data_IF_675898163830
#
_entry.id   IF_675898163830
#
_cell.length_a   1.000
_cell.length_b   1.000
_cell.length_c   1.000
_cell.angle_alpha   90.00
_cell.angle_beta   90.00
_cell.angle_gamma   90.00
#
_symmetry.space_group_name_H-M   'P 1'
#
loop_
_entity.id
_entity.type
_entity.pdbx_description
1 polymer ?
#
# COMPACT_ATOMS: atom_id res chain seq x y z
N UNK A 1 -0.02 -0.01 -1.68
CA UNK A 1 -1.03 -0.23 -2.04
C UNK A 1 -2.12 1.62 -2.50
N UNK A 2 -1.75 1.91 -3.49
CA UNK A 2 -1.32 1.63 -4.48
C UNK A 2 0.13 2.61 -3.78
N UNK A 3 0.11 2.78 -2.50
CA UNK A 3 1.62 2.56 -1.97
C UNK A 3 3.13 1.73 -2.24
N UNK A 4 2.65 1.29 -3.41
CA UNK A 4 3.80 0.56 -4.45
C UNK A 4 3.10 0.17 -5.73
N UNK A 5 3.81 -0.07 -7.00
CA UNK A 5 3.16 0.17 -7.97
C UNK A 5 2.52 -1.19 -8.25
N UNK A 6 1.08 -1.34 -8.15
CA UNK A 6 0.99 -2.97 -8.56
C UNK A 6 0.37 -3.02 -10.15
N UNK A 7 0.59 -4.08 -10.40
CA UNK A 7 0.27 -4.75 -11.97
C UNK A 7 1.36 -4.34 -12.51
N UNK A 8 2.39 -3.84 -12.52
CA UNK A 8 4.26 -3.63 -12.75
C UNK A 8 4.38 -3.96 -14.24
N UNK A 9 4.27 -3.07 -14.78
CA UNK A 9 4.25 -3.05 -15.98
C UNK A 9 3.02 -3.25 -17.44
N UNK A 10 2.05 -3.71 -16.63
CA UNK A 10 1.02 -4.11 -17.30
C UNK A 10 -0.30 -3.37 -17.45
N UNK A 11 0.20 -2.13 -16.21
CA UNK A 11 -1.01 -1.32 -16.14
C UNK A 11 -0.70 0.05 -17.28
N UNK A 12 0.34 0.09 -17.79
CA UNK A 12 0.94 0.73 -19.09
C UNK A 12 0.46 0.00 -20.31
N UNK A 13 0.07 -0.95 -20.50
CA UNK A 13 -0.17 -1.61 -21.50
C UNK A 13 -0.64 -0.99 -22.57
N UNK A 14 -0.58 -0.77 -23.67
CA UNK A 14 -1.42 -0.42 -24.63
C UNK A 14 -2.92 -1.04 -24.73
N UNK A 15 -3.12 -2.31 -24.43
CA UNK A 15 -4.30 -3.33 -24.20
C UNK A 15 -4.80 -3.27 -22.56
N UNK A 16 -4.06 -3.08 -21.80
CA UNK A 16 -4.80 -3.73 -20.62
C UNK A 16 -5.87 -2.44 -20.16
N UNK A 17 -6.74 -1.51 -20.83
CA UNK A 17 -8.24 -1.19 -20.72
C UNK A 17 -8.29 -0.72 -19.41
N UNK A 18 -9.30 -1.79 -18.60
CA UNK A 18 -9.51 -1.27 -17.16
C UNK A 18 -8.56 -1.19 -16.17
N UNK A 19 -7.09 -1.71 -16.66
CA UNK A 19 -6.11 -1.90 -15.77
C UNK A 19 -5.80 -0.53 -16.15
N UNK A 20 -5.48 -0.46 -16.95
CA UNK A 20 -4.98 1.26 -17.37
C UNK A 20 -5.94 2.53 -16.93
N UNK A 21 -7.28 1.81 -16.89
CA UNK A 21 -8.60 2.90 -16.20
C UNK A 21 -8.26 2.97 -15.05
N UNK A 22 -8.19 1.98 -14.34
CA UNK A 22 -7.58 2.04 -12.64
C UNK A 22 -6.97 2.89 -12.27
N UNK A 23 -5.23 3.12 -13.28
CA UNK A 23 -4.05 4.29 -13.15
C UNK A 23 -4.38 5.31 -13.45
N UNK A 24 -4.97 5.62 -14.74
CA UNK A 24 -5.58 7.08 -15.37
C UNK A 24 -7.17 6.45 -16.12
N UNK A 25 -8.01 7.39 -15.37
CA UNK A 25 -9.32 7.25 -16.09
C UNK A 25 -9.42 7.64 -17.60
N UNK A 26 -8.50 8.41 -17.59
CA UNK A 26 -8.66 9.34 -19.35
C UNK A 26 -7.80 8.01 -20.37
N UNK A 27 -7.76 6.60 -20.12
CA UNK A 27 -6.91 5.58 -21.24
C UNK A 27 -8.21 4.86 -20.86
N UNK A 28 -9.74 4.95 -20.75
CA UNK A 28 -10.77 3.98 -20.89
C UNK A 28 -11.26 4.41 -22.67
N UNK A 29 -10.59 5.65 -22.94
CA UNK A 29 -10.92 6.06 -24.44
C UNK A 29 -10.54 5.30 -25.21
N UNK A 30 -8.98 5.16 -24.60
CA UNK A 30 -8.15 4.16 -25.71
C UNK A 30 -8.00 2.58 -25.56
N UNK A 31 -9.15 2.16 -24.65
CA UNK A 31 -9.77 1.09 -25.22
C UNK A 31 -9.44 0.23 -26.53
N UNK A 32 -8.93 -0.91 -26.91
CA UNK A 32 -9.34 -1.56 -28.43
C UNK A 32 -10.19 -1.84 -29.17
N UNK A 33 -11.14 -2.18 -28.00
CA UNK A 33 -12.34 -3.20 -28.52
C UNK A 33 -13.68 -1.80 -27.51
N UNK A 34 -14.39 -1.97 -28.58
CA UNK A 34 -15.74 -1.24 -27.91
C UNK A 34 -16.31 -1.62 -25.94
N UNK A 35 -16.35 -3.12 -25.72
CA UNK A 35 -16.29 -3.56 -24.82
C UNK A 35 -15.00 -4.41 -24.00
N UNK A 36 -15.25 -4.22 -22.71
CA UNK A 36 -13.67 -4.81 -22.22
C UNK A 36 -14.40 -5.22 -20.66
N UNK A 37 -14.24 -6.87 -20.15
CA UNK A 37 -14.61 -7.01 -19.36
C UNK A 37 -13.47 -7.81 -17.92
N UNK A 38 -13.22 -7.37 -17.26
CA UNK A 38 -12.42 -7.99 -16.28
C UNK A 38 -12.83 -9.12 -15.39
N UNK A 39 -12.69 -10.22 -15.20
CA UNK A 39 -13.25 -11.32 -14.32
C UNK A 39 -12.40 -11.13 -12.63
N UNK A 40 -11.74 -11.57 -12.53
CA UNK A 40 -10.47 -11.27 -11.86
C UNK A 40 -8.91 -10.96 -12.42
N UNK A 41 -8.05 -10.04 -11.25
CA UNK A 41 -7.25 -9.76 -10.94
C UNK A 41 -6.69 -9.42 -10.45
N UNK A 42 -5.66 -10.18 -9.86
CA UNK A 42 -5.10 -10.25 -8.38
C UNK A 42 -3.51 -9.62 -8.17
N UNK A 43 -3.15 -8.62 -7.31
CA UNK A 43 -1.83 -8.36 -7.01
C UNK A 43 -1.75 -8.36 -5.38
N UNK A 44 -0.39 -9.14 -5.15
CA UNK A 44 0.20 -8.90 -3.74
C UNK A 44 1.80 -8.40 -3.87
N UNK A 45 1.96 -7.69 -3.02
CA UNK A 45 3.28 -6.91 -2.50
C UNK A 45 3.67 -6.98 -1.42
N UNK A 46 5.09 -6.80 -1.08
CA UNK A 46 5.29 -7.25 0.03
C UNK A 46 6.65 -6.22 -0.10
N UNK A 47 6.94 -5.32 1.00
CA UNK A 47 8.67 -4.30 0.74
C UNK A 47 9.06 -4.23 2.56
N UNK A 48 10.13 -3.81 2.57
CA UNK A 48 10.89 -3.72 4.10
C UNK A 48 12.25 -3.29 3.47
N UNK A 49 12.64 -2.61 4.35
CA UNK A 49 14.17 -2.22 4.81
C UNK A 49 15.19 -3.16 5.45
N UNK A 50 15.16 -3.78 5.64
CA UNK A 50 15.67 -4.64 7.00
C UNK A 50 15.80 -6.36 6.63
N UNK A 51 14.98 -7.23 5.87
CA UNK A 51 15.04 -8.08 5.69
C UNK A 51 15.19 -8.58 4.08
N UNK A 52 15.93 -9.81 3.57
CA UNK A 52 16.32 -10.27 2.34
C UNK A 52 14.84 -11.43 2.28
N UNK A 53 14.36 -11.49 0.84
CA UNK A 53 13.33 -11.93 0.84
C UNK A 53 13.60 -13.71 1.35
N UNK A 54 15.29 -14.06 0.72
CA UNK A 54 15.52 -15.02 1.67
C UNK A 54 16.11 -15.67 3.03
N UNK A 55 15.91 -14.68 3.80
CA UNK A 55 16.06 -14.70 4.96
C UNK A 55 14.33 -14.93 5.85
N UNK A 56 13.40 -14.79 5.02
CA UNK A 56 11.82 -15.47 5.38
C UNK A 56 11.99 -16.30 5.38
N UNK A 57 12.53 -17.59 4.69
CA UNK A 57 12.62 -19.04 4.91
C UNK A 57 13.60 -19.72 5.61
N UNK A 58 14.44 -18.67 6.70
CA UNK A 58 15.76 -19.40 7.38
C UNK A 58 15.24 -19.57 8.23
N UNK A 59 15.76 -20.12 9.24
CA UNK A 59 15.42 -20.48 11.62
C UNK A 59 15.37 -18.84 12.35
N UNK A 60 15.24 -18.30 11.64
CA UNK A 60 15.01 -16.74 12.71
C UNK A 60 13.62 -16.01 12.46
N UNK A 61 13.25 -15.82 13.73
CA UNK A 61 11.75 -15.68 13.85
C UNK A 61 11.72 -14.54 12.80
N UNK A 62 10.84 -13.79 12.69
CA UNK A 62 9.68 -12.64 11.38
C UNK A 62 10.30 -11.66 11.95
N UNK A 63 10.08 -11.34 13.41
CA UNK A 63 9.93 -9.99 14.67
C UNK A 63 11.24 -9.50 14.52
N UNK A 64 11.84 -10.29 15.11
CA UNK A 64 13.65 -10.73 15.21
C UNK A 64 14.90 -9.93 13.78
N UNK A 65 13.99 -10.63 12.57
CA UNK A 65 14.61 -9.88 11.11
C UNK A 65 13.88 -8.75 11.07
N UNK A 66 12.91 -8.18 11.31
CA UNK A 66 12.52 -7.29 11.33
C UNK A 66 12.91 -6.11 11.92
N UNK A 67 13.19 -6.05 13.00
CA UNK A 67 14.22 -4.97 14.28
C UNK A 67 15.09 -5.56 14.76
N UNK A 68 16.45 -5.90 13.47
CA UNK A 68 17.49 -5.70 13.42
C UNK A 68 18.16 -4.84 12.94
N UNK A 69 19.22 -4.41 13.86
CA UNK A 69 19.65 -3.42 14.07
C UNK A 69 19.52 -1.79 14.62
N UNK A 70 19.96 -0.87 13.60
CA UNK A 70 19.93 0.48 14.49
C UNK A 70 19.33 1.53 13.42
N UNK A 71 18.77 0.89 12.32
CA UNK A 71 17.74 2.24 11.34
C UNK A 71 16.32 2.11 11.84
N UNK A 72 15.71 3.00 11.40
CA UNK A 72 14.08 2.82 12.02
C UNK A 72 13.37 1.59 11.09
N UNK A 73 12.78 0.58 11.49
CA UNK A 73 12.21 -0.46 10.54
C UNK A 73 10.72 0.32 9.67
N UNK A 74 10.82 -0.08 8.13
CA UNK A 74 9.52 0.03 7.15
C UNK A 74 9.64 -1.19 6.90
N UNK A 75 7.88 -1.48 6.70
CA UNK A 75 7.65 -2.90 6.00
C UNK A 75 6.10 -2.02 5.44
N UNK A 76 6.01 -2.46 4.47
CA UNK A 76 4.53 -2.28 3.63
C UNK A 76 4.32 -3.79 3.15
N UNK A 77 3.11 -4.49 3.53
CA UNK A 77 1.93 -5.28 2.81
C UNK A 77 0.96 -5.13 1.93
N UNK A 78 0.59 -5.39 1.30
CA UNK A 78 -0.02 -5.24 -0.01
C UNK A 78 -0.76 -6.21 -1.01
N UNK A 79 -2.10 -6.18 -0.79
CA UNK A 79 -2.99 -7.13 -1.63
C UNK A 79 -4.27 -6.35 -2.16
N UNK A 80 -4.04 -6.32 -3.55
CA UNK A 80 -5.29 -5.46 -4.10
C UNK A 80 -5.34 -6.87 -5.16
N UNK A 81 -7.58 -6.43 -5.16
CA UNK A 81 -7.96 -8.27 -5.42
C UNK A 81 -9.32 -7.11 -6.95
N UNK A 82 -8.60 -6.85 -8.04
CA UNK A 82 -9.82 -5.93 -8.76
C UNK A 82 -10.86 -7.10 -8.91
N UNK A 83 -12.03 -7.09 -8.67
CA UNK A 83 -12.88 -7.82 -8.99
C UNK A 83 -13.51 -7.64 -10.43
N UNK A 84 -14.89 -8.11 -10.33
CA UNK A 84 -15.64 -8.40 -11.69
C UNK A 84 -15.80 -6.61 -12.07
N UNK A 85 -14.87 -6.24 -13.42
CA UNK A 85 -15.55 -5.24 -13.66
C UNK A 85 -15.82 -5.06 -15.45
N UNK A 86 -16.46 -3.65 -15.96
CA UNK A 86 -16.82 -3.73 -17.47
C UNK A 86 -16.79 -2.61 -17.48
N UNK A 87 -15.85 -2.07 -18.69
CA UNK A 87 -15.94 -0.66 -19.45
C UNK A 87 -16.42 -1.16 -20.59
N UNK A 88 -17.00 0.11 -21.42
CA UNK A 88 -17.56 0.08 -22.49
C UNK A 88 -17.45 1.63 -23.22
N UNK A 89 -17.64 1.79 -24.80
CA UNK A 89 -16.74 2.85 -25.40
C UNK A 89 -17.66 2.99 -26.25
N UNK A 90 -18.23 4.20 -26.65
CA UNK A 90 -19.52 4.45 -27.39
C UNK A 90 -18.88 6.16 -28.13
N UNK A 91 -18.54 6.01 -29.01
CA UNK A 91 -17.99 7.46 -30.03
C UNK A 91 -16.73 7.62 -29.16
N UNK A 92 -16.93 9.13 -29.10
CA UNK A 92 -15.45 9.89 -28.36
C UNK A 92 -15.59 9.53 -26.64
N UNK A 93 -16.92 8.51 -26.33
CA UNK A 93 -16.93 8.53 -24.88
C UNK A 93 -16.41 7.03 -24.49
N UNK A 94 -15.74 6.93 -23.37
CA UNK A 94 -16.10 5.92 -22.34
C UNK A 94 -16.55 5.59 -21.29
N UNK A 95 -17.16 4.24 -20.40
CA UNK A 95 -17.15 4.28 -19.17
C UNK A 95 -17.14 2.67 -18.46
N UNK A 96 -16.66 3.37 -17.50
CA UNK A 96 -16.19 1.65 -16.78
C UNK A 96 -17.20 1.63 -15.21
N UNK A 97 -17.22 0.92 -14.76
CA UNK A 97 -17.96 -0.15 -13.53
C UNK A 97 -16.79 -1.10 -12.87
N UNK A 98 -16.04 -0.73 -12.40
CA UNK A 98 -15.15 -1.29 -11.28
C UNK A 98 -15.59 -1.93 -9.93
N UNK A 99 -14.90 -3.29 -9.60
CA UNK A 99 -14.78 -3.19 -8.15
C UNK A 99 -13.24 -4.24 -7.87
N UNK A 100 -13.24 -3.33 -6.78
CA UNK A 100 -12.26 -3.70 -5.89
C UNK A 100 -12.43 -4.25 -4.10
N UNK A 101 -11.14 -5.09 -3.94
CA UNK A 101 -11.01 -5.27 -2.48
C UNK A 101 -9.38 -5.18 -2.13
N UNK A 102 -9.29 -4.42 -1.18
CA UNK A 102 -7.70 -4.00 -0.82
C UNK A 102 -7.50 -3.88 0.79
N UNK A 103 -6.16 -4.51 0.88
CA UNK A 103 -5.69 -5.20 1.76
C UNK A 103 -3.96 -5.11 2.65
N UNK A 104 -4.02 -3.64 2.79
CA UNK A 104 -2.85 -2.80 3.26
C UNK A 104 -2.52 -3.15 4.68
N UNK A 105 -0.84 -3.42 4.84
CA UNK A 105 -0.64 -3.60 6.64
C UNK A 105 0.83 -2.47 6.15
N UNK A 106 0.87 -1.90 6.98
CA UNK A 106 2.49 -1.09 7.09
C UNK A 106 2.66 -0.84 8.77
N UNK A 107 4.33 -0.60 8.59
CA UNK A 107 5.22 -0.60 9.83
C UNK A 107 6.10 0.80 9.25
N UNK A 108 5.75 2.03 10.03
CA UNK A 108 6.71 3.23 8.90
C UNK A 108 7.60 3.62 10.84
N UNK A 109 8.91 3.79 10.42
CA UNK A 109 9.71 4.23 11.06
C UNK A 109 9.42 3.65 12.89
N UNK A 110 9.36 2.52 13.01
CA UNK A 110 9.20 1.86 14.32
C UNK A 110 11.00 1.81 14.71
N UNK A 111 11.70 2.39 15.48
CA UNK A 111 12.83 2.11 16.24
C UNK A 111 12.81 0.84 16.70
N UNK A 112 14.24 0.11 16.55
CA UNK A 112 14.08 -1.40 16.40
C UNK A 112 14.55 -1.66 17.88
N UNK A 113 14.92 -0.70 19.12
CA UNK A 113 14.81 -1.42 20.26
C UNK A 113 13.52 -0.96 20.70
N UNK A 114 12.56 -0.24 20.49
CA UNK A 114 11.36 -0.51 21.14
C UNK A 114 10.63 -1.63 20.26
N UNK A 115 11.04 -1.27 19.31
CA UNK A 115 10.43 -2.84 18.53
C UNK A 115 10.51 -4.66 19.34
N UNK A 116 11.70 -4.37 19.39
CA UNK A 116 12.43 -5.79 20.03
C UNK A 116 12.05 -5.77 21.29
N UNK A 117 11.97 -4.97 22.41
CA UNK A 117 11.48 -4.49 23.60
C UNK A 117 10.48 -5.01 24.47
N UNK A 118 9.31 -5.25 22.81
CA UNK A 118 8.03 -4.64 23.25
C UNK A 118 7.09 -6.19 22.83
N UNK A 119 8.26 -6.67 21.68
CA UNK A 119 7.64 -8.35 20.92
C UNK A 119 8.23 -9.23 21.37
N UNK A 120 10.07 -9.17 21.99
CA UNK A 120 10.66 -10.44 22.37
C UNK A 120 10.35 -10.73 23.62
N UNK A 121 9.64 -12.19 23.60
CA UNK A 121 9.55 -13.18 24.55
C UNK A 121 11.40 -13.64 25.11
N UNK A 122 12.12 -12.76 24.30
CA UNK A 122 13.47 -12.92 24.42
C UNK A 122 13.91 -12.18 25.68
N UNK A 123 14.81 -12.59 27.07
CA UNK A 123 14.81 -12.42 27.75
C UNK A 123 16.47 -11.01 27.74
N UNK A 124 16.51 -10.52 28.91
CA UNK A 124 17.54 -9.78 29.43
C UNK A 124 18.61 -9.80 28.56
N UNK A 125 19.28 -10.86 28.22
CA UNK A 125 20.14 -10.80 27.60
C UNK A 125 20.01 -10.48 26.21
N UNK A 126 19.20 -9.90 25.23
CA UNK A 126 19.45 -9.18 24.06
C UNK A 126 19.38 -7.93 24.48
N UNK A 127 19.82 -7.00 25.53
CA UNK A 127 19.66 -5.77 25.60
C UNK A 127 20.98 -5.92 26.52
N UNK A 128 22.14 -5.69 25.87
CA UNK A 128 23.58 -5.75 26.58
C UNK A 128 23.81 -4.24 27.75
N UNK A 129 22.72 -3.40 27.16
CA UNK A 129 22.84 -1.85 27.87
C UNK A 129 21.82 -1.47 27.50
N UNK A 130 21.11 -0.31 29.06
CA UNK A 130 20.14 0.70 28.47
C UNK A 130 20.80 1.43 27.41
N UNK A 131 19.32 1.23 26.93
CA UNK A 131 19.21 1.80 25.15
C UNK A 131 18.51 3.01 25.64
N UNK A 132 19.16 4.21 25.20
CA UNK A 132 18.05 5.50 25.60
C UNK A 132 17.52 5.41 23.66
N UNK A 133 15.92 5.40 23.76
CA UNK A 133 15.03 5.74 22.86
C UNK A 133 14.55 6.96 22.24
N UNK A 134 15.81 7.93 22.11
CA UNK A 134 15.38 9.24 21.39
C UNK A 134 15.16 9.11 20.29
N UNK A 135 13.59 9.38 20.33
CA UNK A 135 12.77 9.38 18.46
C UNK A 135 12.32 10.86 18.06
N UNK A 136 12.86 11.45 17.87
CA UNK A 136 12.40 13.15 16.95
C UNK A 136 11.65 12.43 15.71
N UNK A 137 11.13 11.35 15.47
CA UNK A 137 10.11 11.07 14.55
C UNK A 137 8.93 10.41 15.08
N UNK A 138 7.74 10.25 13.90
CA UNK A 138 6.74 9.90 14.49
C UNK A 138 6.66 8.00 14.34
N UNK A 139 5.98 6.91 14.96
CA UNK A 139 6.58 6.03 14.49
C UNK A 139 4.43 5.10 14.42
N UNK A 140 4.61 4.52 13.66
CA UNK A 140 3.06 3.80 13.31
C UNK A 140 3.61 2.41 12.72
N UNK A 141 2.45 1.60 13.40
CA UNK A 141 2.12 0.32 12.77
C UNK A 141 0.49 0.70 12.43
N UNK A 142 0.00 -0.05 11.13
CA UNK A 142 -1.30 0.06 10.45
C UNK A 142 -1.81 -0.93 10.05
N UNK A 143 -2.90 -1.90 10.08
CA UNK A 143 -3.35 -2.40 9.05
C UNK A 143 -5.13 -2.13 8.67
N UNK A 144 -5.37 -2.14 7.44
CA UNK A 144 -6.52 -1.68 7.07
C UNK A 144 -7.09 -2.30 5.84
N UNK A 145 -8.26 -2.85 5.96
CA UNK A 145 -8.58 -3.31 4.32
C UNK A 145 -10.25 -2.65 4.06
N UNK A 146 -9.93 -2.72 2.80
CA UNK A 146 -11.77 -2.16 2.35
C UNK A 146 -12.37 -2.40 0.79
N UNK A 147 -13.51 -2.07 0.20
CA UNK A 147 -13.67 -2.51 -0.50
C UNK A 147 -14.19 -1.20 -1.51
N UNK A 148 -13.72 -1.51 -2.91
CA UNK A 148 -14.27 -0.03 -3.71
C UNK A 148 -14.81 -0.54 -4.73
N UNK A 149 -16.38 0.30 -5.30
CA UNK A 149 -17.16 0.20 -6.70
C UNK A 149 -17.19 1.92 -6.92
N UNK A 150 -15.76 1.36 -8.25
CA UNK A 150 -15.53 2.92 -9.28
C UNK A 150 -16.74 3.11 -10.51
N UNK A 151 -17.29 4.32 -10.59
CA UNK A 151 -17.94 4.64 -11.99
C UNK A 151 -16.77 5.60 -12.79
N UNK A 152 -16.77 5.65 -13.84
CA UNK A 152 -15.83 5.87 -14.41
C UNK A 152 -16.29 6.39 -15.74
N UNK A 153 -15.97 7.82 -15.94
CA UNK A 153 -16.33 8.51 -17.25
C UNK A 153 -15.15 9.22 -18.28
N UNK A 154 -14.54 8.70 -19.52
CA UNK A 154 -13.56 9.49 -20.06
C UNK A 154 -14.04 9.95 -21.15
N UNK A 155 -13.38 10.82 -21.90
CA UNK A 155 -13.81 11.23 -23.15
C UNK A 155 -12.53 12.39 -24.19
N UNK A 156 -12.71 11.66 -25.15
CA UNK A 156 -11.37 12.18 -26.24
C UNK A 156 -12.19 13.86 -26.23
N UNK A 157 -11.28 14.76 -26.21
CA UNK A 157 -11.40 16.36 -26.32
C UNK A 157 -10.96 16.75 -27.47
N UNK A 158 -10.17 16.35 -27.82
CA UNK A 158 -9.20 16.76 -29.13
C UNK A 158 -8.67 15.52 -30.11
N UNK A 159 -8.84 15.39 -31.03
CA UNK A 159 -8.64 14.73 -32.18
C UNK A 159 -8.09 15.51 -33.44
N UNK A 160 -6.95 15.37 -33.99
CA UNK A 160 -6.60 16.27 -35.36
C UNK A 160 -4.98 15.14 -35.77
N UNK A 161 -4.52 15.10 -36.59
CA UNK A 161 -3.53 14.82 -37.67
C UNK A 161 -2.84 13.64 -36.64
N UNK A 162 -3.78 12.22 -36.22
CA UNK A 162 -3.39 11.47 -35.18
C UNK A 162 -2.81 11.75 -33.87
N UNK A 163 -3.15 12.77 -33.83
CA UNK A 163 -2.53 13.47 -31.70
C UNK A 163 -4.12 13.54 -31.87
N UNK A 164 -4.38 12.71 -30.08
CA UNK A 164 -5.51 12.90 -29.07
C UNK A 164 -5.20 13.13 -27.73
N UNK A 165 -6.05 14.43 -27.52
CA UNK A 165 -6.14 14.19 -26.00
C UNK A 165 -7.38 13.88 -25.55
N UNK A 166 -7.22 13.11 -24.29
CA UNK A 166 -8.35 13.01 -23.77
C UNK A 166 -8.50 13.01 -21.87
N UNK A 167 -9.63 13.03 -21.52
CA UNK A 167 -9.88 12.80 -19.73
C UNK A 167 -10.63 12.09 -18.95
N UNK A 168 -10.35 11.79 -18.11
CA UNK A 168 -11.57 10.99 -17.50
C UNK A 168 -11.64 11.71 -16.02
N UNK A 169 -12.51 11.23 -15.39
CA UNK A 169 -12.54 10.79 -13.83
C UNK A 169 -13.21 9.60 -13.78
N UNK A 170 -13.06 9.23 -11.87
CA UNK A 170 -13.92 7.77 -11.32
C UNK A 170 -14.33 8.47 -10.12
N UNK A 171 -15.38 8.03 -9.77
CA UNK A 171 -15.85 8.47 -8.36
C UNK A 171 -15.52 6.92 -7.94
N UNK A 172 -15.60 7.01 -6.49
CA UNK A 172 -15.64 5.65 -6.05
C UNK A 172 -16.20 5.58 -4.77
N UNK A 173 -17.21 4.63 -4.58
CA UNK A 173 -17.53 4.40 -3.39
C UNK A 173 -16.99 3.49 -2.78
N UNK A 174 -16.71 4.00 -1.55
CA UNK A 174 -15.13 3.27 -0.23
C UNK A 174 -16.55 2.39 0.58
N UNK A 175 -16.16 1.07 0.63
CA UNK A 175 -16.57 0.21 1.90
C UNK A 175 -15.66 0.13 2.97
N UNK A 176 -15.65 0.47 3.99
CA UNK A 176 -14.30 0.49 4.98
C UNK A 176 -14.76 -1.07 5.32
N UNK A 177 -13.51 -1.85 5.25
CA UNK A 177 -13.70 -3.16 6.26
C UNK A 177 -13.03 -3.16 7.44
N UNK A 178 -12.06 -3.58 7.96
CA UNK A 178 -11.67 -3.66 9.28
C UNK A 178 -10.11 -2.48 8.98
N UNK A 179 -9.90 -2.21 10.37
CA UNK A 179 -8.82 -1.14 10.71
C UNK A 179 -7.96 -0.66 11.72
N UNK A 180 -7.40 -1.02 12.02
CA UNK A 180 -6.29 -1.06 13.18
C UNK A 180 -5.21 -0.26 12.63
N UNK A 181 -4.72 0.57 13.63
CA UNK A 181 -3.63 1.28 13.67
C UNK A 181 -2.98 1.57 15.45
N UNK A 182 -2.05 1.80 15.56
CA UNK A 182 -0.92 2.16 16.35
C UNK A 182 -0.17 3.25 16.29
N UNK A 183 -0.36 4.63 17.18
CA UNK A 183 0.84 5.55 16.71
C UNK A 183 1.19 5.91 18.03
N UNK A 184 2.45 6.38 17.95
CA UNK A 184 3.20 7.27 19.00
C UNK A 184 3.85 8.35 17.68
N UNK A 185 4.25 9.55 19.07
CA UNK A 185 4.40 10.74 18.82
C UNK A 185 5.85 11.19 19.73
N UNK A 186 6.57 11.71 19.02
CA UNK A 186 8.32 12.54 19.80
C UNK A 186 8.50 11.26 21.37
N UNK A 187 8.55 10.11 20.86
CA UNK A 187 8.65 8.83 22.23
C UNK A 187 10.01 9.42 22.16
N UNK A 188 10.26 9.67 23.60
CA UNK A 188 11.42 9.84 24.47
C UNK A 188 11.37 8.56 25.71
N UNK A 189 12.83 7.89 25.43
CA UNK A 189 12.65 7.08 27.29
C UNK A 189 14.20 6.64 27.30
N UNK A 190 14.06 5.64 28.32
CA UNK A 190 15.17 4.73 28.01
C UNK A 190 14.18 2.95 28.02
N UNK A 191 15.13 2.18 27.98
CA UNK A 191 14.87 1.17 28.24
C UNK A 191 16.17 0.28 28.57
N UNK A 192 15.82 -0.14 29.63
CA UNK A 192 16.80 -1.12 29.85
C UNK A 192 16.11 -1.91 31.23
N UNK A 193 17.17 -3.23 31.66
CA UNK A 193 16.94 -3.94 32.74
C UNK A 193 16.38 -3.75 34.21
N UNK A 194 15.74 -3.79 34.89
CA UNK A 194 15.57 -4.08 36.07
C UNK A 194 14.43 -5.02 36.86
N UNK A 195 14.50 -4.66 37.97
CA UNK A 195 14.32 -5.95 38.62
C UNK A 195 12.51 -5.88 38.52
N UNK A 196 12.74 -7.15 37.23
CA UNK A 196 10.86 -7.41 36.97
C UNK A 196 11.05 -7.56 35.24
N UNK A 197 11.93 -7.38 34.73
CA UNK A 197 12.42 -7.30 33.36
C UNK A 197 12.93 -6.46 32.55
N UNK A 198 12.21 -6.37 31.31
CA UNK A 198 12.94 -5.16 30.56
C UNK A 198 11.70 -4.04 30.64
N UNK A 199 12.83 -3.13 31.58
CA UNK A 199 11.62 -1.49 31.76
C UNK A 199 11.63 -0.16 30.77
N UNK A 200 10.91 0.65 30.64
CA UNK A 200 10.64 1.33 30.07
C UNK A 200 10.56 2.70 31.22
N UNK A 201 11.38 3.52 31.62
CA UNK A 201 11.68 4.70 32.32
C UNK A 201 12.12 5.85 31.58
N UNK A 202 12.12 6.88 32.62
CA UNK A 202 12.29 8.73 31.76
C UNK A 202 11.54 8.70 30.81
N UNK A 203 10.37 7.82 30.50
CA UNK A 203 9.56 8.30 29.16
C UNK A 203 8.54 9.04 28.86
N UNK A 204 8.29 9.89 27.68
CA UNK A 204 6.93 10.50 27.67
C UNK A 204 6.75 10.19 25.82
N UNK A 205 5.83 10.35 25.74
CA UNK A 205 4.97 10.00 24.58
C UNK A 205 3.58 10.40 24.31
N UNK A 206 2.99 11.01 22.98
CA UNK A 206 1.51 10.38 22.91
C UNK A 206 1.18 9.71 22.35
N UNK A 207 0.53 8.33 22.52
CA UNK A 207 -0.16 7.56 21.79
C UNK A 207 -1.26 7.72 21.37
N UNK A 208 -1.56 7.10 20.27
CA UNK A 208 -3.08 6.84 19.58
C UNK A 208 -2.96 5.76 19.35
N UNK A 209 -4.38 4.79 19.73
CA UNK A 209 -4.61 3.77 18.95
C UNK A 209 -5.98 3.69 18.19
N UNK A 210 -6.07 3.03 17.45
CA UNK A 210 -7.22 3.48 16.65
C UNK A 210 -7.90 2.41 15.78
N UNK A 211 -8.96 1.84 16.11
CA UNK A 211 -9.63 -0.01 15.73
C UNK A 211 -10.97 -0.23 15.66
N UNK A 212 -11.11 -1.09 14.65
CA UNK A 212 -12.63 -1.42 14.13
C UNK A 212 -13.17 -2.58 15.24
N UNK A 213 -13.95 -2.81 15.56
CA UNK A 213 -14.70 -3.37 16.11
C UNK A 213 -14.39 -5.01 15.99
N UNK A 214 -14.53 -5.33 14.56
CA UNK A 214 -13.95 -6.92 14.58
C UNK A 214 -12.87 -6.90 14.70
N UNK A 215 -11.80 -5.77 14.93
CA UNK A 215 -10.43 -6.33 15.02
C UNK A 215 -10.24 -6.36 16.73
N UNK A 216 -11.59 -5.87 17.06
CA UNK A 216 -10.84 -5.66 19.10
C UNK A 216 -11.25 -6.74 20.08
N UNK A 217 -11.27 -7.91 18.92
CA UNK A 217 -11.66 -9.34 19.59
C UNK A 217 -10.33 -10.13 19.31
N UNK A 218 -9.70 -10.18 18.02
CA UNK A 218 -8.53 -10.99 17.36
C UNK A 218 -8.38 -9.86 16.63
N UNK A 219 -6.84 -9.80 16.07
CA UNK A 219 -5.89 -8.99 15.08
C UNK A 219 -4.88 -10.55 14.65
N UNK A 220 -4.84 -11.59 14.89
CA UNK A 220 -4.53 -12.93 14.15
C UNK A 220 -5.62 -13.77 13.19
N UNK A 221 -6.91 -13.32 13.64
CA UNK A 221 -7.59 -14.22 12.64
C UNK A 221 -7.80 -13.32 11.07
N UNK A 222 -7.30 -14.17 10.24
CA UNK A 222 -7.01 -13.72 8.81
C UNK A 222 -9.01 -13.46 8.66
N UNK A 223 -9.57 -13.99 8.87
CA UNK A 223 -11.20 -13.91 8.66
C UNK A 223 -11.37 -12.65 8.59
N UNK A 224 -10.75 -11.62 9.90
CA UNK A 224 -11.63 -10.24 10.11
C UNK A 224 -10.80 -9.21 8.86
N UNK A 225 -9.86 -9.86 7.82
CA UNK A 225 -9.44 -9.23 6.68
C UNK A 225 -10.12 -9.60 5.74
N UNK A 226 -11.00 -10.30 5.93
CA UNK A 226 -11.38 -10.68 4.42
C UNK A 226 -13.05 -10.27 3.96
N UNK A 227 -13.44 -9.32 4.86
CA UNK A 227 -14.56 -8.49 4.97
C UNK A 227 -14.55 -7.71 3.83
N UNK A 228 -14.39 -7.48 2.82
CA UNK A 228 -14.26 -6.16 1.92
C UNK A 228 -15.66 -5.06 2.30
N UNK A 229 -16.56 -5.79 2.01
CA UNK A 229 -17.80 -4.83 2.07
C UNK A 229 -18.42 -4.46 3.22
N UNK A 230 -17.66 -4.69 4.59
CA UNK A 230 -18.81 -5.59 5.85
C UNK A 230 -19.62 -4.15 6.11
N UNK A 231 -19.06 -3.15 6.49
CA UNK A 231 -19.32 -1.84 6.74
C UNK A 231 -20.17 -0.54 6.30
N UNK A 232 -21.06 -1.31 4.86
CA UNK A 232 -21.34 -0.30 4.15
C UNK A 232 -20.77 0.74 3.42
N UNK A 233 -21.20 1.64 2.59
CA UNK A 233 -20.40 3.13 1.88
C UNK A 233 -20.31 3.92 2.80
N UNK A 234 -19.15 3.77 3.57
CA UNK A 234 -18.98 4.97 4.73
C UNK A 234 -17.81 6.10 3.61
N UNK A 235 -17.47 5.74 2.54
CA UNK A 235 -16.44 6.34 2.20
C UNK A 235 -16.89 7.06 0.91
N UNK A 236 -15.61 8.11 0.36
CA UNK A 236 -15.67 8.38 -0.60
C UNK A 236 -14.53 8.81 -1.47
N UNK A 237 -14.23 8.91 -2.52
CA UNK A 237 -12.68 8.97 -3.13
C UNK A 237 -12.95 9.56 -4.95
N UNK A 238 -12.49 10.21 -5.52
CA UNK A 238 -12.21 10.72 -7.00
C UNK A 238 -10.47 10.50 -7.59
N UNK A 239 -10.66 9.90 -8.32
CA UNK A 239 -9.53 10.01 -9.33
C UNK A 239 -10.16 11.26 -10.74
N UNK A 240 -9.11 11.60 -11.34
CA UNK A 240 -8.83 12.51 -12.43
C UNK A 240 -8.13 12.21 -13.49
N UNK A 241 -7.49 12.21 -14.34
CA UNK A 241 -5.93 12.11 -15.28
C UNK A 241 -7.05 12.75 -16.91
N UNK A 242 -5.67 13.02 -17.21
CA UNK A 242 -5.51 13.41 -18.91
C UNK A 242 -4.40 12.27 -19.12
N UNK A 243 -5.01 12.10 -20.79
CA UNK A 243 -3.82 11.09 -21.67
C UNK A 243 -3.68 12.17 -22.92
N UNK A 244 -2.45 12.32 -23.54
CA UNK A 244 -1.93 12.33 -24.91
C UNK A 244 -1.53 11.54 -25.37
N UNK A 245 -1.66 11.40 -26.68
CA UNK A 245 -1.60 10.10 -27.44
C UNK A 245 -0.83 10.66 -28.88
N UNK A 246 -0.18 9.89 -29.52
CA UNK A 246 -0.18 10.46 -30.81
C UNK A 246 0.15 9.25 -31.69
N UNK A 247 -0.94 9.11 -32.37
CA UNK A 247 -0.91 7.45 -33.07
C UNK A 247 -0.79 7.40 -34.38
N UNK A 248 -0.39 5.82 -34.71
CA UNK A 248 0.24 5.67 -35.91
C UNK A 248 -0.75 5.53 -37.19
N UNK A 249 -0.12 6.30 -38.32
CA UNK A 249 -1.20 6.40 -39.36
C UNK A 249 -1.70 5.00 -39.52
N UNK A 250 -0.99 4.14 -39.67
CA UNK A 250 -1.44 3.07 -40.40
C UNK A 250 -2.13 1.92 -39.50
N UNK A 251 -2.07 1.87 -38.39
CA UNK A 251 -2.26 0.92 -37.20
C UNK A 251 -3.05 1.33 -36.07
N UNK A 252 -3.98 0.93 -35.73
CA UNK A 252 -4.49 1.02 -34.07
C UNK A 252 -3.54 1.22 -32.53
N UNK A 253 -2.12 0.94 -32.89
CA UNK A 253 -1.20 1.44 -32.39
C UNK A 253 -0.40 3.26 -32.07
N UNK A 254 0.37 3.36 -30.95
CA UNK A 254 0.61 4.86 -31.11
C UNK A 254 2.45 4.73 -31.14
N UNK A 255 2.52 5.93 -31.47
CA UNK A 255 3.80 6.18 -31.68
C UNK A 255 4.20 6.91 -29.86
N UNK A 256 3.87 7.55 -29.14
CA UNK A 256 3.82 8.13 -27.69
C UNK A 256 2.68 7.99 -27.39
N UNK A 257 2.38 7.98 -26.03
CA UNK A 257 1.46 7.52 -25.11
C UNK A 257 1.50 8.26 -23.71
N UNK A 258 1.22 9.66 -23.71
CA UNK A 258 1.75 10.35 -22.27
C UNK A 258 0.31 10.15 -21.12
N UNK A 259 0.70 9.86 -20.21
CA UNK A 259 -0.54 10.43 -19.33
C UNK A 259 -0.57 10.60 -17.66
N UNK A 260 -1.04 11.49 -17.27
CA UNK A 260 -1.29 11.79 -15.67
C UNK A 260 -2.23 11.74 -15.22
N UNK A 261 -2.37 11.65 -14.16
CA UNK A 261 -3.41 11.38 -12.89
C UNK A 261 -2.89 11.65 -11.58
N UNK A 262 -4.48 12.08 -10.97
CA UNK A 262 -4.43 12.19 -9.60
C UNK A 262 -5.27 11.08 -8.56
N UNK A 263 -4.93 10.48 -8.00
CA UNK A 263 -5.85 9.44 -7.73
C UNK A 263 -6.17 8.93 -6.55
N UNK A 264 -7.37 8.79 -6.19
CA UNK A 264 -7.44 8.12 -4.46
C UNK A 264 -7.89 9.33 -3.21
N UNK A 265 -8.31 10.82 -4.26
CA UNK A 265 -8.48 11.73 -3.32
C UNK A 265 -10.08 11.41 -2.80
N UNK A 266 -9.49 11.35 -1.44
CA UNK A 266 -10.72 11.18 -0.69
C UNK A 266 -10.49 9.85 0.96
N UNK A 267 -11.70 9.77 1.59
CA UNK A 267 -11.56 9.15 2.69
C UNK A 267 -12.72 7.61 3.52
N UNK A 268 -12.60 7.34 4.06
CA UNK A 268 -13.52 6.42 4.93
C UNK A 268 -13.67 6.96 6.25
N UNK A 269 -14.99 6.70 6.56
CA UNK A 269 -15.21 6.68 8.31
C UNK A 269 -16.25 5.24 8.54
N UNK A 270 -14.96 5.10 9.51
CA UNK A 270 -15.40 3.80 10.39
C UNK A 270 -16.18 4.15 11.31
N UNK A 271 -17.44 4.42 11.16
CA UNK A 271 -18.62 3.62 12.25
C UNK A 271 -19.30 2.71 12.82
N UNK A 272 -19.14 2.39 14.00
CA UNK A 272 -19.94 1.26 14.35
C UNK A 272 -19.45 1.26 15.98
N UNK A 273 -20.27 0.67 16.75
CA UNK A 273 -19.93 1.18 18.81
C UNK A 273 -18.72 -0.04 19.04
N UNK A 274 -18.33 -0.63 18.19
CA UNK A 274 -17.11 -1.07 18.67
C UNK A 274 -15.49 -0.87 18.32
N UNK A 275 -16.22 0.15 17.80
CA UNK A 275 -14.70 0.86 17.06
C UNK A 275 -14.37 1.73 18.29
N UNK A 276 -12.99 1.67 18.47
CA UNK A 276 -12.28 2.84 19.48
C UNK A 276 -11.58 3.57 18.60
N UNK A 277 -10.97 5.10 18.77
CA UNK A 277 -9.82 5.70 18.76
C UNK A 277 -9.33 6.76 20.12
N UNK A 278 -8.64 6.29 20.57
CA UNK A 278 -8.10 6.77 22.01
C UNK A 278 -6.82 7.41 22.07
N UNK A 279 -6.41 8.78 22.25
CA UNK A 279 -5.41 9.15 22.42
C UNK A 279 -5.02 9.41 24.36
N UNK A 280 -3.65 8.24 24.36
CA UNK A 280 -3.24 8.90 25.83
C UNK A 280 -1.75 9.47 26.07
N UNK A 281 -1.46 9.83 26.78
CA UNK A 281 -0.17 10.42 27.15
C UNK A 281 0.02 9.81 27.99
N UNK A 282 1.75 8.77 27.52
CA UNK A 282 2.61 8.08 28.71
C UNK A 282 3.21 8.86 28.97
N UNK A 283 3.35 8.66 30.40
CA UNK A 283 4.88 9.93 31.12
C UNK A 283 5.38 8.79 31.90
N UNK A 284 6.14 7.92 32.11
CA UNK A 284 7.29 7.24 33.43
C UNK A 284 8.01 8.29 33.70
N UNK A 285 8.34 8.52 35.01
CA UNK A 285 9.30 9.07 35.71
C UNK A 285 10.39 8.42 35.39
N UNK A 286 11.43 9.17 35.72
CA UNK A 286 12.63 8.30 36.13
C UNK A 286 13.01 7.43 37.36
N UNK A 287 13.56 6.44 37.39
CA UNK A 287 14.12 5.65 37.94
C UNK A 287 12.26 4.66 38.44
N UNK A 288 10.86 4.76 37.88
CA UNK A 288 9.79 4.55 37.41
C UNK A 288 10.03 3.62 36.47
N UNK A 289 9.36 2.58 36.53
CA UNK A 289 9.17 1.73 35.37
C UNK A 289 8.15 0.63 34.83
N UNK A 290 7.99 1.01 33.62
CA UNK A 290 6.39 0.50 32.36
C UNK A 290 7.47 -0.55 32.22
N UNK A 291 6.69 -2.28 32.73
CA UNK A 291 7.29 -3.22 32.30
C UNK A 291 6.74 -3.63 31.14
N UNK A 292 8.04 -3.46 29.82
CA UNK A 292 7.42 -4.28 28.61
C UNK A 292 7.23 -5.48 28.14
N UNK A 293 7.67 -6.70 28.99
CA UNK A 293 7.09 -7.65 29.10
C UNK A 293 6.18 -8.00 28.99
N UNK A 294 5.36 -7.06 29.58
CA UNK A 294 3.71 -7.72 29.68
C UNK A 294 3.17 -7.33 28.46
N UNK A 295 3.63 -6.92 27.10
CA UNK A 295 3.03 -6.25 25.90
C UNK A 295 3.41 -7.61 24.90
N UNK A 296 4.23 -8.71 25.43
CA UNK A 296 4.21 -9.45 24.90
C UNK A 296 3.29 -10.89 24.08
N UNK A 297 2.66 -11.11 24.80
CA UNK A 297 1.51 -12.08 24.61
C UNK A 297 0.59 -11.66 24.22
N UNK A 298 0.35 -10.04 23.74
CA UNK A 298 -1.26 -9.44 24.10
C UNK A 298 -1.45 -10.09 22.60
N UNK A 299 -2.96 -10.22 22.32
CA UNK A 299 -3.57 -10.60 21.23
C UNK A 299 -4.23 -9.77 20.27
N UNK A 300 -5.14 -8.19 21.29
CA UNK A 300 -5.65 -7.52 21.36
C UNK A 300 -5.18 -5.87 21.43
N UNK A 301 -5.69 -5.12 20.67
CA UNK A 301 -5.15 -3.52 21.06
C UNK A 301 -5.91 -3.08 22.16
N UNK A 302 -6.93 -3.51 22.30
CA UNK A 302 -7.98 -3.17 23.56
C UNK A 302 -6.84 -3.61 24.88
N UNK A 303 -6.11 -4.95 24.89
CA UNK A 303 -5.34 -5.64 25.69
C UNK A 303 -4.27 -4.52 26.35
N UNK A 304 -3.66 -3.86 25.39
CA UNK A 304 -2.48 -3.26 25.52
C UNK A 304 -2.99 -1.80 25.54
N UNK A 305 -3.82 -1.17 25.59
CA UNK A 305 -4.59 -0.09 26.10
C UNK A 305 -4.80 -0.47 27.44
N UNK A 306 -5.34 -1.68 27.81
CA UNK A 306 -5.55 -1.64 29.45
C UNK A 306 -4.30 -2.05 30.12
N UNK A 307 -3.22 -2.52 29.51
CA UNK A 307 -2.09 -2.59 30.59
C UNK A 307 -1.75 -1.15 30.28
N UNK A 308 -1.66 -0.65 29.35
CA UNK A 308 -0.92 1.02 29.88
C UNK A 308 -2.28 1.66 30.92
N UNK A 309 -3.01 1.69 30.95
CA UNK A 309 -4.21 2.07 31.57
C UNK A 309 -3.54 2.05 33.16
N UNK A 310 -4.08 0.33 33.73
CA UNK A 310 -3.36 -0.37 34.52
C UNK A 310 -2.17 0.40 34.81
N UNK A 311 -1.02 0.47 34.28
CA UNK A 311 0.40 0.77 35.30
C UNK A 311 0.42 2.07 35.75
N UNK A 312 -0.73 2.92 35.35
CA UNK A 312 -0.73 4.14 36.16
C UNK A 312 -0.22 5.15 35.13
N UNK A 313 0.49 5.12 34.44
CA UNK A 313 1.46 6.26 33.80
C UNK A 313 1.09 6.29 32.45
N UNK A 314 -0.21 6.06 31.84
CA UNK A 314 -0.85 6.45 30.77
C UNK A 314 -2.43 7.29 30.57
N UNK A 315 -2.44 8.13 30.53
CA UNK A 315 -3.69 8.93 30.83
C UNK A 315 -4.25 9.27 29.55
N UNK A 316 -5.77 8.93 29.39
CA UNK A 316 -6.67 9.30 28.42
C UNK A 316 -7.05 10.92 28.02
N UNK A 317 -6.62 11.21 26.71
CA UNK A 317 -6.89 12.80 27.04
C UNK A 317 -8.12 12.60 25.72
N UNK A 318 -8.20 11.88 25.21
CA UNK A 318 -9.23 11.83 24.01
C UNK A 318 -9.91 10.11 23.38
N UNK A 319 -11.21 10.35 23.35
CA UNK A 319 -12.10 9.37 22.87
C UNK A 319 -12.91 9.74 21.89
N UNK A 320 -13.33 8.46 21.08
CA UNK A 320 -14.45 8.24 19.85
C UNK A 320 -14.33 7.19 19.26
N UNK A 321 -15.79 6.95 19.06
CA UNK A 321 -15.68 5.51 18.08
C UNK A 321 -16.24 5.89 16.55
N UNK A 322 -15.74 6.64 16.37
CA UNK A 322 -15.76 7.16 15.07
C UNK A 322 -14.34 8.01 14.49
N UNK A 323 -13.81 7.42 13.75
CA UNK A 323 -12.41 7.33 12.83
C UNK A 323 -12.48 7.77 11.61
N UNK A 324 -11.58 8.06 10.64
CA UNK A 324 -11.45 8.66 9.13
C UNK A 324 -10.26 8.05 9.05
N UNK A 325 -10.13 7.41 7.56
CA UNK A 325 -9.00 7.37 7.52
C UNK A 325 -9.12 7.49 6.15
N UNK A 326 -8.05 8.23 5.76
CA UNK A 326 -8.09 9.14 4.69
C UNK A 326 -6.70 8.53 3.73
N UNK A 327 -7.72 8.27 2.14
CA UNK A 327 -7.05 7.24 1.56
C UNK A 327 -5.55 7.83 0.82
N UNK A 328 -4.50 7.23 0.33
CA UNK A 328 -3.17 7.25 -0.02
C UNK A 328 -3.43 8.15 -1.27
N UNK A 329 -3.69 9.85 -1.52
CA UNK A 329 -3.53 10.39 -2.49
C UNK A 329 -2.46 10.06 -2.56
N UNK A 330 -2.46 10.02 -4.26
CA UNK A 330 -0.97 10.30 -4.96
C UNK A 330 -1.63 10.87 -6.54
N UNK A 331 -0.03 11.27 -6.75
CA UNK A 331 0.13 11.88 -8.63
C UNK A 331 0.82 10.57 -9.33
N UNK A 332 0.28 10.49 -10.08
CA UNK A 332 1.08 9.62 -11.48
C UNK A 332 1.44 10.07 -12.32
N UNK A 333 2.64 10.03 -13.23
CA UNK A 333 2.78 10.52 -14.48
C UNK A 333 3.61 9.20 -15.54
N UNK A 334 3.75 9.16 -16.67
CA UNK A 334 3.79 8.30 -17.02
C UNK A 334 3.89 8.40 -18.65
N UNK A 335 5.18 8.24 -19.23
CA UNK A 335 5.59 8.42 -21.02
C UNK A 335 5.81 7.18 -21.17
N UNK A 336 5.16 6.22 -22.44
CA UNK A 336 5.45 5.28 -23.14
C UNK A 336 5.68 5.61 -24.66
N UNK A 337 7.05 5.26 -24.93
CA UNK A 337 7.31 5.23 -26.86
C UNK A 337 7.24 3.86 -27.12
N UNK A 338 7.21 4.11 -28.79
CA UNK A 338 7.31 2.79 -29.43
C UNK A 338 8.24 3.11 -30.23
N UNK A 339 9.47 2.58 -29.31
CA UNK A 339 10.99 2.66 -29.85
C UNK A 339 11.21 2.21 -31.64
N UNK A 340 10.86 0.89 -31.57
CA UNK A 340 11.34 0.11 -32.85
C UNK A 340 10.33 -1.17 -33.02
N UNK A 341 9.40 -1.17 -34.09
CA UNK A 341 8.24 -2.68 -34.55
C UNK A 341 7.74 -2.67 -33.21
N UNK A 342 7.97 -3.51 -32.76
CA UNK A 342 6.53 -4.40 -31.79
C UNK A 342 7.64 -4.11 -30.38
N UNK A 343 8.82 -2.81 -30.11
CA UNK A 343 9.75 -2.60 -29.17
C UNK A 343 8.85 -1.20 -28.63
N UNK A 344 8.89 -1.06 -27.01
CA UNK A 344 8.02 -0.42 -26.37
C UNK A 344 9.41 0.50 -24.90
N UNK A 345 9.18 1.12 -24.51
CA UNK A 345 9.94 1.92 -23.45
C UNK A 345 8.78 2.87 -22.89
N UNK A 346 8.67 2.54 -21.22
CA UNK A 346 7.74 3.46 -20.45
C UNK A 346 8.66 3.77 -19.62
N UNK A 347 8.66 5.07 -18.91
CA UNK A 347 8.71 5.60 -17.48
C UNK A 347 7.63 6.04 -17.07
N UNK A 348 7.86 5.83 -15.72
CA UNK A 348 6.72 5.82 -15.05
C UNK A 348 7.45 6.53 -13.47
N UNK A 349 6.09 7.03 -12.88
CA UNK A 349 6.10 7.67 -11.96
C UNK A 349 5.01 8.17 -11.08
N UNK A 350 5.40 8.03 -9.58
CA UNK A 350 4.45 8.16 -8.54
C UNK A 350 4.77 8.88 -7.45
N UNK A 351 4.35 9.70 -7.22
CA UNK A 351 4.28 10.23 -6.11
C UNK A 351 3.21 11.12 -4.93
N UNK A 352 2.98 10.75 -3.88
CA UNK A 352 2.40 10.94 -2.96
C UNK A 352 2.15 12.27 -2.41
N UNK A 353 1.07 12.74 -2.49
CA UNK A 353 0.22 14.21 -2.07
C UNK A 353 0.39 14.69 -0.76
N UNK A 354 -0.16 13.50 0.16
CA UNK A 354 0.26 13.82 1.93
C UNK A 354 1.49 13.26 2.30
N UNK A 355 2.02 13.59 3.54
CA UNK A 355 2.43 13.44 4.01
C UNK A 355 2.05 12.02 4.78
N UNK A 356 2.49 10.10 4.87
CA UNK A 356 1.93 9.50 5.67
C UNK A 356 1.97 9.56 7.44
N UNK A 357 2.60 10.23 7.46
CA UNK A 357 2.83 10.87 9.18
C UNK A 357 2.08 11.62 9.63
N UNK A 358 0.95 11.69 9.16
CA UNK A 358 -0.18 12.12 10.02
C UNK A 358 -1.21 11.06 10.46
N UNK A 359 -1.64 11.44 11.67
CA UNK A 359 -2.48 10.21 12.37
C UNK A 359 -3.60 9.39 11.79
N UNK A 360 -4.37 9.81 10.82
CA UNK A 360 -5.12 9.50 10.03
C UNK A 360 -5.16 9.08 8.39
N UNK A 361 -3.80 9.21 8.12
CA UNK A 361 -3.41 8.66 6.50
C UNK A 361 -2.66 7.43 6.43
N UNK A 362 -3.81 6.73 5.28
CA UNK A 362 -2.89 5.68 4.64
C UNK A 362 -1.76 5.61 4.34
N UNK A 363 -0.76 4.75 4.28
CA UNK A 363 0.64 5.47 3.44
C UNK A 363 0.68 5.02 2.25
N UNK A 364 1.87 5.55 1.62
CA UNK A 364 2.02 5.89 0.08
C UNK A 364 3.41 5.93 -0.11
N UNK A 365 3.97 5.17 -0.96
CA UNK A 365 5.77 5.10 -1.31
C UNK A 365 5.27 5.98 -2.58
N UNK A 366 7.00 6.90 -2.68
CA UNK A 366 7.14 7.40 -3.90
C UNK A 366 7.97 6.25 -4.65
N UNK A 367 7.60 6.35 -6.24
CA UNK A 367 7.82 5.03 -7.10
C UNK A 367 8.78 5.83 -8.54
N UNK A 368 9.93 5.17 -8.52
CA UNK A 368 10.33 4.87 -10.25
C UNK A 368 10.18 4.03 -11.16
N UNK A 369 9.86 3.82 -12.18
CA UNK A 369 9.84 2.72 -12.79
C UNK A 369 10.76 2.65 -14.62
N UNK A 370 11.44 1.84 -14.46
CA UNK A 370 11.19 2.07 -16.25
C UNK A 370 11.41 0.81 -16.58
N UNK A 371 10.47 0.84 -17.53
CA UNK A 371 9.38 -0.97 -18.44
C UNK A 371 9.90 -0.73 -19.80
N UNK A 372 11.11 -1.65 -20.41
CA UNK A 372 11.12 -1.88 -21.31
C UNK A 372 10.43 -3.35 -21.70
N UNK A 373 9.29 -2.83 -23.28
CA UNK A 373 8.34 -3.72 -23.20
C UNK A 373 8.78 -4.60 -24.60
N UNK A 374 8.13 -5.99 -25.15
CA UNK A 374 8.14 -5.88 -26.17
C UNK A 374 6.69 -7.28 -26.39
N UNK A 375 6.06 -6.51 -27.40
CA UNK A 375 4.59 -6.56 -27.65
C UNK A 375 4.34 -7.13 -29.04
N UNK A 376 4.88 -8.34 -29.64
CA UNK A 376 4.53 -8.93 -30.67
C UNK A 376 2.87 -9.51 -31.08
N UNK A 377 1.74 -9.14 -31.84
CA UNK A 377 0.97 -9.79 -31.94
C UNK A 377 0.14 -10.03 -30.72
N UNK A 378 -0.23 -11.79 -29.99
CA UNK A 378 -1.28 -11.77 -28.91
C UNK A 378 -0.24 -11.65 -27.76
N UNK A 379 1.08 -11.65 -28.11
CA UNK A 379 1.90 -11.82 -26.73
C UNK A 379 2.72 -10.13 -26.39
N UNK A 380 2.72 -10.27 -24.94
CA UNK A 380 3.59 -9.09 -24.44
C UNK A 380 4.98 -9.65 -23.21
N UNK A 381 5.78 -9.29 -23.67
CA UNK A 381 7.04 -9.01 -22.73
C UNK A 381 7.46 -8.07 -22.14
N UNK A 382 7.43 -7.37 -20.75
CA UNK A 382 7.77 -6.41 -20.02
C UNK A 382 8.82 -6.45 -18.93
N UNK A 383 9.59 -5.66 -18.67
CA UNK A 383 10.90 -5.79 -17.53
C UNK A 383 11.07 -4.80 -16.91
N UNK A 384 10.23 -4.45 -15.64
CA UNK A 384 9.63 -3.39 -14.64
C UNK A 384 11.23 -3.27 -14.07
N UNK A 385 12.05 -2.36 -14.61
CA UNK A 385 13.35 -1.99 -13.23
C UNK A 385 13.02 -0.65 -12.48
N UNK A 386 12.45 -0.77 -11.05
CA UNK A 386 11.77 0.14 -10.14
C UNK A 386 13.26 0.31 -9.44
N UNK A 387 12.81 1.79 -8.64
CA UNK A 387 12.98 2.62 -7.51
C UNK A 387 12.27 2.33 -6.74
N UNK A 388 12.46 2.01 -5.55
CA UNK A 388 10.81 2.18 -4.69
C UNK A 388 12.06 2.73 -3.22
N UNK A 389 10.96 4.19 -2.40
CA UNK A 389 11.82 4.64 -1.32
C UNK A 389 11.95 3.49 0.12
N UNK A 390 11.61 2.33 -0.15
CA UNK A 390 11.89 1.37 1.34
C UNK A 390 12.80 0.45 1.16
N UNK A 391 12.38 -0.27 -0.17
CA UNK A 391 13.36 -1.57 -0.63
C UNK A 391 14.44 -0.98 -1.60
N UNK A 392 14.28 0.32 -2.42
CA UNK A 392 15.50 0.76 -3.05
C UNK A 392 15.25 -0.29 -4.07
N UNK A 393 16.13 -0.61 -5.37
CA UNK A 393 15.49 -1.19 -6.90
C UNK A 393 15.62 -2.75 -6.34
N UNK A 394 14.54 -2.71 -7.25
CA UNK A 394 13.83 -3.91 -8.35
C UNK A 394 13.75 -4.20 -9.06
N UNK A 395 14.11 -5.56 -10.03
CA UNK A 395 13.52 -6.05 -11.01
C UNK A 395 12.93 -6.89 -11.27
N UNK A 396 11.95 -6.55 -12.36
CA UNK A 396 10.92 -7.77 -12.49
C UNK A 396 10.97 -8.24 -13.94
N UNK A 397 9.85 -9.25 -14.52
CA UNK A 397 9.34 -10.04 -15.78
C UNK A 397 8.10 -10.01 -15.36
N UNK A 398 7.38 -10.03 -16.46
CA UNK A 398 6.33 -10.94 -16.96
C UNK A 398 5.67 -10.51 -18.06
N UNK A 399 4.72 -11.52 -18.59
CA UNK A 399 4.15 -11.84 -19.90
C UNK A 399 2.54 -11.41 -19.69
N UNK A 400 2.35 -11.34 -20.98
CA UNK A 400 1.12 -11.70 -21.09
C UNK A 400 0.41 -12.10 -22.47
N UNK A 401 -0.38 -13.31 -22.45
CA UNK A 401 -1.04 -13.74 -23.37
C UNK A 401 -2.58 -13.65 -23.77
N UNK A 402 -2.79 -12.61 -24.62
CA UNK A 402 -3.91 -12.35 -24.86
C UNK A 402 -5.15 -11.80 -23.86
N UNK A 403 -6.23 -12.54 -23.17
CA UNK A 403 -6.53 -11.88 -21.83
C UNK A 403 -5.59 -12.50 -20.80
N UNK A 404 -5.01 -13.31 -20.93
CA UNK A 404 -4.20 -13.82 -19.48
C UNK A 404 -2.71 -12.80 -19.56
N UNK A 405 -2.25 -12.67 -18.11
CA UNK A 405 -1.38 -11.84 -17.63
C UNK A 405 -1.04 -12.52 -16.34
N UNK A 406 0.75 -12.63 -16.43
CA UNK A 406 1.11 -13.03 -14.96
C UNK A 406 2.59 -12.31 -14.75
N UNK A 407 2.98 -11.74 -13.76
CA UNK A 407 4.18 -10.85 -13.62
C UNK A 407 4.74 -10.74 -12.62
N UNK A 408 6.02 -10.37 -11.84
CA UNK A 408 6.46 -10.01 -10.58
C UNK A 408 7.31 -8.57 -11.12
N UNK A 409 7.41 -7.60 -10.32
CA UNK A 409 8.04 -6.24 -10.04
C UNK A 409 9.66 -6.48 -9.62
N UNK A 410 10.28 -8.17 -8.98
CA UNK A 410 11.17 -8.20 -8.11
C UNK A 410 11.73 -9.58 -8.41
N UNK A 411 10.76 -10.13 -8.91
CA UNK A 411 11.46 -11.14 -9.61
C UNK A 411 12.68 -11.89 -10.34
N UNK A 412 13.21 -10.68 -11.16
CA UNK A 412 14.79 -10.48 -11.28
C UNK A 412 15.73 -10.37 -10.14
N UNK A 413 15.11 -9.66 -9.44
CA UNK A 413 16.32 -9.22 -8.88
C UNK A 413 16.28 -10.25 -7.61
N UNK A 414 15.04 -11.25 -7.03
CA UNK A 414 15.55 -12.14 -6.11
C UNK A 414 16.54 -13.19 -6.90
N UNK A 415 16.00 -13.18 -8.39
CA UNK A 415 16.82 -14.68 -8.69
C UNK A 415 18.21 -14.39 -8.84
N UNK A 416 18.71 -12.85 -9.58
CA UNK A 416 20.08 -12.61 -9.80
C UNK A 416 20.82 -12.45 -8.14
N UNK A 417 20.35 -11.94 -7.54
CA UNK A 417 21.14 -11.44 -6.26
C UNK A 417 21.19 -12.17 -4.95
N UNK A 418 20.66 -13.31 -5.49
CA UNK A 418 20.22 -14.99 -4.57
C UNK A 418 20.07 -14.22 -3.05
N UNK A 419 18.53 -14.17 -3.94
CA UNK A 419 17.72 -13.50 -2.64
C UNK A 419 17.62 -12.15 -1.87
N UNK A 420 18.86 -11.48 -2.21
CA UNK A 420 19.20 -10.44 -0.97
C UNK A 420 18.35 -8.86 -1.94
N UNK A 421 16.92 -9.15 -2.25
CA UNK A 421 15.84 -7.91 -2.73
C UNK A 421 14.91 -8.10 -0.88
N UNK A 422 14.87 -6.73 -0.89
CA UNK A 422 13.71 -5.96 0.04
C UNK A 422 12.57 -6.04 -0.19
N UNK A 423 12.31 -6.22 -1.57
CA UNK A 423 10.98 -6.65 -2.64
C UNK A 423 10.44 -8.29 -2.39
N UNK A 424 9.64 -8.44 -2.47
CA UNK A 424 8.36 -9.70 -3.11
C UNK A 424 7.04 -9.14 -3.89
N UNK A 425 7.07 -9.32 -4.87
CA UNK A 425 5.80 -9.31 -5.07
C UNK A 425 5.48 -10.15 -6.53
N UNK A 426 3.56 -10.22 -6.91
CA UNK A 426 2.99 -11.22 -7.65
C UNK A 426 1.89 -10.70 -8.23
N UNK A 427 1.61 -10.45 -9.26
CA UNK A 427 0.31 -10.39 -9.97
C UNK A 427 0.13 -11.59 -10.76
N UNK A 428 -1.15 -11.65 -11.28
CA UNK A 428 -1.97 -12.17 -12.78
C UNK A 428 -3.47 -12.20 -12.50
N UNK A 429 -3.70 -12.10 -13.55
CA UNK A 429 -5.13 -11.75 -13.73
C UNK A 429 -6.01 -11.88 -15.49
N UNK A 430 -7.04 -12.05 -15.29
CA UNK A 430 -7.71 -12.56 -16.88
C UNK A 430 -8.79 -11.33 -16.95
N UNK A 431 -8.63 -10.95 -18.58
CA UNK A 431 -9.65 -10.61 -19.23
C UNK A 431 -9.94 -10.57 -20.53
N UNK A 432 -11.32 -9.85 -20.59
CA UNK A 432 -11.82 -10.44 -21.55
C UNK A 432 -12.18 -9.34 -22.50
N UNK A 433 -11.38 -8.76 -24.26
CA UNK A 433 -12.30 -7.35 -24.82
C UNK A 433 -12.94 -8.23 -25.69
N UNK A 434 -14.26 -7.67 -26.62
CA UNK A 434 -14.82 -8.54 -27.27
C UNK A 434 -15.42 -6.99 -27.86
#
# INVERSE_FOLDING_TARGET
>A
MQAQEHYAGINTSQRTGIISGALNPAELVNITSENEANIITFSANFTNNKMAFSQLWGDREFTDLLFDGNAPANLNADLEILGPSFAFKKGKWAFAITTAGKTKANIKDINPQLGRAVIADSGVDSLAAAAAVLVDYNQSAAATTWGEIGLSAAREIYSDNGHTLNAGVTFKVLFPGSYARMYSSNFTGTIEGYTGGIGLTDASTSLNFAYSGSLGNDFTDSGNFTNYFGNGPHGFAVDFGFNYRWKQETDTGYRINVGLSFRNLGSMKFRDSGNESNTYVLNVPQGEYLNLNQFANVSTISQIEALLLQSGYAKITKQSNDFVAKLPAMFSLYADVKVYNAWYITGYLQQKLVSDVSQNQIPAQNTVTLIPRFSPGKYEFFAPLSSNEISGFAAGLGVRYGGFFIGSGSVLTALLSDGDTHQADAYLGFRWAF
#
